data_IF_587534634683
#
_entry.id   IF_587534634683
#
_cell.length_a   1.000
_cell.length_b   1.000
_cell.length_c   1.000
_cell.angle_alpha   90.00
_cell.angle_beta   90.00
_cell.angle_gamma   90.00
#
_symmetry.space_group_name_H-M   'P 1'
#
loop_
_entity.id
_entity.type
_entity.pdbx_description
1 polymer ?
#
# COMPACT_ATOMS: atom_id res chain seq x y z
N UNK A 1 -10.59 -17.11 14.60
CA UNK A 1 -9.77 -15.98 14.38
C UNK A 1 -10.57 -14.75 15.63
N UNK A 2 -10.27 -14.55 17.07
CA UNK A 2 -10.77 -13.60 17.83
C UNK A 2 -10.38 -11.71 16.92
N UNK A 3 -10.95 -11.58 16.45
CA UNK A 3 -11.26 -10.30 15.39
C UNK A 3 -10.76 -9.44 16.55
N UNK A 4 -11.11 -9.20 17.29
CA UNK A 4 -10.99 -8.01 18.34
C UNK A 4 -11.00 -9.12 19.76
N UNK A 5 -10.34 -8.38 21.02
CA UNK A 5 -9.76 -8.46 22.39
C UNK A 5 -11.51 -7.70 22.53
N UNK A 6 -12.04 -8.51 23.56
CA UNK A 6 -13.74 -8.16 24.06
C UNK A 6 -13.16 -6.66 24.64
N UNK A 7 -11.43 -6.07 25.29
CA UNK A 7 -10.93 -4.95 25.81
C UNK A 7 -10.82 -4.43 24.93
N UNK A 8 -11.43 -4.45 23.55
CA UNK A 8 -10.81 -3.18 22.54
C UNK A 8 -12.55 -2.48 22.20
N UNK A 9 -12.23 -1.02 23.27
CA UNK A 9 -13.77 -0.12 23.60
C UNK A 9 -13.67 0.52 22.54
N UNK A 10 -12.97 0.12 21.40
CA UNK A 10 -13.09 1.13 20.08
C UNK A 10 -13.96 0.85 18.83
N UNK A 11 -14.39 -0.40 18.35
CA UNK A 11 -15.37 -0.84 17.13
C UNK A 11 -16.37 -0.91 17.58
N UNK A 12 -17.35 -0.23 17.19
CA UNK A 12 -18.67 0.11 16.94
C UNK A 12 -19.08 -0.33 15.67
N UNK A 13 -20.40 -1.00 15.77
CA UNK A 13 -21.24 -1.65 14.61
C UNK A 13 -22.47 -1.07 14.44
N UNK A 14 -22.28 -0.21 13.32
CA UNK A 14 -23.45 1.05 12.76
C UNK A 14 -24.90 -0.31 12.00
N UNK A 15 -25.36 -0.01 12.15
CA UNK A 15 -26.64 -0.23 11.61
C UNK A 15 -27.10 0.25 10.92
N UNK A 16 -27.21 -0.79 9.06
CA UNK A 16 -27.86 0.09 7.88
C UNK A 16 -26.77 0.87 6.89
N UNK A 17 -26.90 1.87 6.46
CA UNK A 17 -25.61 2.71 5.93
C UNK A 17 -24.80 3.71 6.29
N UNK A 18 -23.71 3.00 6.58
CA UNK A 18 -22.74 4.35 7.48
C UNK A 18 -22.57 5.78 6.41
N UNK A 19 -23.06 6.89 7.84
CA UNK A 19 -22.71 7.70 7.57
C UNK A 19 -21.58 8.48 8.26
N UNK A 20 -20.59 8.20 8.18
CA UNK A 20 -19.40 8.92 8.36
C UNK A 20 -19.29 10.44 8.95
N UNK A 21 -19.72 11.10 8.25
CA UNK A 21 -20.21 12.54 8.66
C UNK A 21 -21.26 12.83 10.02
N UNK A 22 -21.98 11.61 10.13
CA UNK A 22 -22.78 11.69 11.98
C UNK A 22 -22.37 11.07 12.51
N UNK A 23 -21.06 10.30 12.20
CA UNK A 23 -20.38 9.33 13.32
C UNK A 23 -19.61 10.49 13.65
N UNK A 24 -18.25 11.07 12.71
CA UNK A 24 -17.89 12.09 13.45
C UNK A 24 -18.45 13.41 14.45
N UNK A 25 -19.76 13.82 13.65
CA UNK A 25 -20.64 14.50 14.46
C UNK A 25 -20.77 14.29 16.07
N UNK A 26 -21.24 13.24 16.10
CA UNK A 26 -21.74 12.14 17.58
C UNK A 26 -19.85 12.64 18.36
N UNK A 27 -19.16 12.06 17.41
CA UNK A 27 -17.93 11.92 18.12
C UNK A 27 -17.45 12.81 18.96
N UNK A 28 -17.20 14.11 17.91
CA UNK A 28 -17.10 15.44 18.43
C UNK A 28 -17.48 16.27 19.50
N UNK A 29 -18.87 15.89 19.31
CA UNK A 29 -19.54 16.01 20.96
C UNK A 29 -19.26 15.24 22.35
N UNK A 30 -19.12 14.35 21.94
CA UNK A 30 -18.19 13.24 23.12
C UNK A 30 -16.54 13.20 23.71
N UNK A 31 -16.09 13.70 22.64
CA UNK A 31 -14.91 13.44 23.03
C UNK A 31 -13.81 14.90 22.74
N UNK A 32 -12.82 15.03 23.99
CA UNK A 32 -12.44 15.76 24.19
C UNK A 32 -11.62 16.24 22.79
N UNK A 33 -11.75 17.48 23.15
CA UNK A 33 -10.98 18.41 21.54
C UNK A 33 -9.75 19.21 21.77
N UNK A 34 -9.02 18.16 22.85
CA UNK A 34 -7.66 18.26 23.04
C UNK A 34 -6.78 17.39 21.97
N UNK A 35 -7.22 16.37 21.68
CA UNK A 35 -6.15 15.18 21.28
C UNK A 35 -6.93 14.62 19.78
N UNK A 36 -5.83 14.55 19.01
CA UNK A 36 -6.49 14.09 17.19
C UNK A 36 -6.73 13.17 17.58
N UNK A 37 -7.89 12.59 16.54
CA UNK A 37 -8.48 11.25 16.50
C UNK A 37 -8.82 10.62 15.16
N UNK A 38 -8.88 9.44 14.93
CA UNK A 38 -9.27 8.66 13.46
C UNK A 38 -10.29 8.12 13.79
N UNK A 39 -11.50 8.35 12.45
CA UNK A 39 -12.59 7.35 12.46
C UNK A 39 -12.04 6.59 11.33
N UNK A 40 -12.14 4.78 11.68
CA UNK A 40 -12.22 4.51 10.84
C UNK A 40 -12.99 3.39 10.75
N UNK A 41 -13.56 3.43 8.98
CA UNK A 41 -14.26 2.47 8.23
C UNK A 41 -14.05 1.38 7.91
N UNK A 42 -13.97 0.32 8.58
CA UNK A 42 -13.63 -1.35 7.98
C UNK A 42 -14.60 -1.15 7.27
N UNK A 43 -15.69 -0.89 6.76
CA UNK A 43 -16.40 -1.38 6.12
C UNK A 43 -15.80 -1.04 4.58
N UNK A 44 -15.20 0.17 4.61
CA UNK A 44 -14.51 0.42 3.39
C UNK A 44 -13.58 -0.46 2.37
N UNK A 45 -12.56 -0.99 4.04
CA UNK A 45 -11.77 -2.43 3.18
C UNK A 45 -12.31 -3.43 3.27
N UNK A 46 -13.26 -4.11 3.84
CA UNK A 46 -14.06 -4.46 3.08
C UNK A 46 -14.63 -4.71 1.44
N UNK A 47 -15.25 -3.92 1.30
CA UNK A 47 -15.67 -3.23 0.17
C UNK A 47 -14.88 -3.29 -0.78
N UNK A 48 -13.43 -2.79 -0.43
CA UNK A 48 -12.20 -2.56 -1.50
C UNK A 48 -12.31 -3.97 -1.92
N UNK A 49 -12.14 -4.87 -0.92
CA UNK A 49 -11.36 -6.14 -1.19
C UNK A 49 -12.46 -7.51 -1.84
N UNK A 50 -13.97 -7.06 -2.07
CA UNK A 50 -14.99 -7.51 -2.59
C UNK A 50 -14.70 -7.08 -4.15
N UNK A 51 -14.36 -5.59 -4.41
CA UNK A 51 -14.27 -5.34 -5.74
C UNK A 51 -13.02 -5.71 -6.20
N UNK A 52 -11.84 -5.56 -5.42
CA UNK A 52 -10.64 -6.41 -5.83
C UNK A 52 -10.97 -7.96 -6.41
N UNK A 53 -11.62 -8.52 -5.98
CA UNK A 53 -11.76 -9.69 -6.23
C UNK A 53 -12.84 -9.76 -7.77
N UNK A 54 -13.67 -9.06 -7.50
CA UNK A 54 -14.50 -8.70 -8.81
C UNK A 54 -13.46 -8.46 -10.21
N UNK A 55 -12.58 -7.42 -10.09
CA UNK A 55 -12.41 -6.22 -11.32
C UNK A 55 -11.43 -7.14 -11.52
N UNK A 56 -10.18 -8.14 -10.29
CA UNK A 56 -8.88 -8.93 -10.79
C UNK A 56 -9.02 -9.85 -10.36
N UNK A 57 -9.84 -11.41 -10.88
CA UNK A 57 -10.35 -12.52 -10.03
C UNK A 57 -9.16 -13.19 -10.31
N UNK A 58 -8.36 -13.11 -11.04
CA UNK A 58 -6.77 -13.81 -11.22
C UNK A 58 -5.74 -13.79 -10.33
N UNK A 59 -5.80 -12.27 -9.82
CA UNK A 59 -4.69 -11.33 -8.95
C UNK A 59 -4.76 -11.75 -7.34
N UNK A 60 -4.01 -12.26 -6.68
CA UNK A 60 -4.12 -12.39 -5.29
C UNK A 60 -3.75 -11.89 -4.38
N UNK A 61 -4.46 -11.06 -3.72
CA UNK A 61 -4.12 -9.72 -3.08
C UNK A 61 -2.96 -9.86 -2.00
N UNK A 62 -2.15 -9.53 -1.81
CA UNK A 62 -0.51 -9.18 -0.57
C UNK A 62 -0.72 -7.92 -0.17
N UNK A 63 -0.99 -7.79 0.64
CA UNK A 63 -1.20 -6.53 1.41
C UNK A 63 -0.44 -6.02 1.70
N UNK A 64 0.46 -4.78 1.63
CA UNK A 64 1.57 -4.11 1.82
C UNK A 64 1.61 -3.72 2.98
N UNK A 65 1.97 -4.35 4.38
CA UNK A 65 1.80 -4.11 5.55
C UNK A 65 2.43 -2.71 6.07
N UNK A 66 3.53 -2.19 5.38
CA UNK A 66 4.23 -0.72 5.76
C UNK A 66 2.93 -0.01 5.35
N UNK A 67 2.16 0.36 4.15
CA UNK A 67 1.02 1.13 4.21
C UNK A 67 0.27 1.31 5.71
N UNK A 68 -0.02 0.65 6.05
CA UNK A 68 -0.40 0.85 7.53
C UNK A 68 -0.95 -0.35 8.44
N UNK A 69 -0.13 -0.81 9.69
CA UNK A 69 0.36 -2.01 10.04
C UNK A 69 -0.66 -1.78 11.68
N UNK A 70 -1.64 -1.13 11.23
CA UNK A 70 -2.75 -0.87 12.75
C UNK A 70 -3.38 -2.80 12.69
N UNK A 71 -3.04 -3.36 14.06
CA UNK A 71 -3.72 -4.18 13.87
C UNK A 71 -5.11 -4.68 13.34
N UNK A 72 -6.32 -3.55 13.48
CA UNK A 72 -7.43 -4.06 12.94
C UNK A 72 -7.28 -4.38 11.58
N UNK A 73 -6.52 -3.14 10.91
CA UNK A 73 -6.54 -3.49 8.81
C UNK A 73 -5.73 -5.00 9.14
N UNK A 74 -4.64 -4.98 9.36
CA UNK A 74 -4.56 -6.84 9.13
C UNK A 74 -5.51 -8.14 9.58
N UNK A 75 -5.86 -7.67 10.76
CA UNK A 75 -6.76 -9.01 11.03
C UNK A 75 -7.86 -8.56 10.23
N UNK A 76 -8.58 -7.76 9.91
CA UNK A 76 -9.78 -7.42 8.95
C UNK A 76 -9.31 -8.45 7.58
N UNK A 77 -8.26 -7.83 7.26
CA UNK A 77 -7.53 -8.44 5.54
C UNK A 77 -6.82 -9.86 5.86
N UNK A 78 -6.45 -10.29 7.21
CA UNK A 78 -6.41 -11.64 7.06
C UNK A 78 -7.86 -12.81 6.97
N UNK A 79 -9.16 -12.15 7.66
CA UNK A 79 -10.20 -12.54 8.09
C UNK A 79 -11.09 -12.74 6.61
N UNK A 80 -10.73 -11.80 6.21
CA UNK A 80 -10.79 -11.36 4.43
C UNK A 80 -10.26 -12.82 3.57
N UNK A 81 -9.38 -13.22 3.84
CA UNK A 81 -8.48 -13.92 3.02
C UNK A 81 -7.07 -13.52 2.23
N UNK A 82 -6.94 -12.61 2.32
CA UNK A 82 -5.60 -11.59 1.68
C UNK A 82 -4.54 -12.44 2.10
N UNK A 83 -3.34 -12.11 1.46
CA UNK A 83 -2.60 -12.15 1.79
C UNK A 83 -1.58 -11.31 2.18
N UNK A 84 -0.16 -10.86 2.21
CA UNK A 84 0.54 -9.95 3.05
C UNK A 84 2.12 -9.76 2.59
N UNK A 85 2.06 -8.57 1.88
CA UNK A 85 3.90 -8.25 1.69
C UNK A 85 4.71 -7.84 2.85
N UNK A 86 5.36 -8.31 3.51
CA UNK A 86 6.35 -7.81 4.42
C UNK A 86 7.57 -7.32 3.89
N UNK A 87 8.15 -6.77 4.41
CA UNK A 87 9.28 -6.18 4.60
C UNK A 87 10.65 -6.03 5.57
N UNK A 88 9.87 -6.31 6.36
CA UNK A 88 10.58 -6.61 8.00
C UNK A 88 10.55 -7.72 8.90
N UNK A 89 11.03 -8.09 9.43
CA UNK A 89 11.67 -9.08 10.72
C UNK A 89 9.98 -8.32 11.54
N UNK A 90 9.58 -7.29 11.90
CA UNK A 90 8.62 -6.96 12.83
C UNK A 90 7.34 -7.20 12.00
N UNK A 91 6.86 -6.74 10.67
CA UNK A 91 5.99 -6.92 9.95
C UNK A 91 5.64 -8.23 10.01
N UNK A 92 6.85 -9.29 9.49
CA UNK A 92 6.49 -10.59 9.18
C UNK A 92 6.28 -11.60 10.80
N UNK A 93 6.24 -10.80 11.94
CA UNK A 93 5.87 -11.29 13.59
C UNK A 93 4.60 -10.98 14.08
N UNK A 94 4.58 -9.58 13.24
CA UNK A 94 3.25 -9.42 13.56
C UNK A 94 1.96 -9.95 12.84
N UNK A 95 1.97 -10.29 11.29
CA UNK A 95 1.04 -10.90 10.48
C UNK A 95 1.00 -12.72 10.87
N UNK A 96 2.65 -13.05 11.32
CA UNK A 96 2.57 -14.26 11.95
C UNK A 96 1.62 -14.85 12.96
N UNK A 97 1.91 -13.88 14.25
CA UNK A 97 0.88 -13.61 15.31
C UNK A 97 -0.41 -13.48 15.47
N UNK A 98 -0.51 -13.03 14.29
CA UNK A 98 -2.38 -12.43 13.74
C UNK A 98 -3.05 -14.85 12.88
N UNK A 99 -2.05 -14.97 13.28
CA UNK A 99 -2.19 -16.80 12.79
C UNK A 99 -2.71 -17.03 11.71
N UNK A 100 -2.13 -15.74 10.76
CA UNK A 100 -1.72 -15.95 9.35
C UNK A 100 -0.86 -16.83 9.00
N UNK A 101 -0.97 -18.30 7.91
CA UNK A 101 0.38 -18.93 7.35
C UNK A 101 1.28 -18.83 6.75
N UNK A 102 2.32 -18.60 6.71
CA UNK A 102 3.66 -18.14 6.13
C UNK A 102 3.61 -18.57 4.54
N UNK A 103 3.24 -19.35 4.08
CA UNK A 103 2.90 -19.09 2.73
C UNK A 103 1.85 -18.25 2.02
N UNK A 104 1.05 -17.74 3.13
CA UNK A 104 0.27 -16.15 2.55
C UNK A 104 1.61 -14.85 2.57
N UNK A 105 2.37 -15.16 3.27
CA UNK A 105 3.22 -14.22 3.69
C UNK A 105 4.37 -13.83 2.29
N UNK A 106 4.87 -13.28 1.43
CA UNK A 106 5.88 -12.63 0.73
C UNK A 106 7.02 -11.82 1.72
N UNK A 107 8.12 -12.10 1.39
CA UNK A 107 9.22 -11.15 2.25
C UNK A 107 9.67 -10.19 1.06
N UNK A 108 9.05 -9.24 0.45
CA UNK A 108 9.08 -8.82 -0.61
C UNK A 108 10.19 -7.33 -0.74
N UNK A 109 11.07 -7.30 0.32
CA UNK A 109 11.99 -6.12 0.32
C UNK A 109 13.18 -6.82 -0.46
N UNK A 110 13.97 -6.47 -1.74
CA UNK A 110 15.14 -6.81 -2.22
C UNK A 110 16.10 -6.68 -1.67
N UNK A 111 16.37 -5.94 -0.41
CA UNK A 111 17.24 -5.82 0.57
C UNK A 111 17.42 -5.66 1.59
N UNK A 112 17.03 -7.23 2.16
CA UNK A 112 17.43 -7.81 3.41
C UNK A 112 18.61 -7.51 4.45
N UNK A 113 18.03 -7.24 5.67
CA UNK A 113 19.36 -7.33 6.65
C UNK A 113 19.43 -8.63 6.92
N UNK A 114 20.77 -9.59 7.36
CA UNK A 114 20.71 -10.63 7.55
C UNK A 114 20.40 -11.57 9.16
N UNK A 115 19.76 -10.50 9.95
CA UNK A 115 18.93 -10.83 11.04
C UNK A 115 17.53 -11.19 10.25
N UNK A 116 17.12 -10.22 9.52
CA UNK A 116 15.28 -10.69 9.08
C UNK A 116 15.67 -11.55 8.01
N UNK A 117 16.26 -12.12 7.64
CA UNK A 117 16.58 -13.56 6.84
C UNK A 117 16.87 -14.63 7.69
N UNK A 118 17.68 -14.31 8.92
CA UNK A 118 17.31 -15.66 10.05
C UNK A 118 16.05 -16.21 9.99
N UNK A 119 15.38 -14.74 10.35
CA UNK A 119 14.01 -14.94 11.43
C UNK A 119 13.30 -15.46 10.24
N UNK A 120 12.91 -15.03 9.00
CA UNK A 120 11.59 -15.32 7.96
C UNK A 120 12.31 -17.25 7.83
N UNK A 121 13.44 -17.31 7.07
CA UNK A 121 13.57 -18.66 7.62
C UNK A 121 13.50 -19.80 8.84
N UNK A 122 13.63 -18.90 10.08
CA UNK A 122 13.28 -20.07 11.25
C UNK A 122 12.02 -19.99 11.37
N UNK A 123 11.27 -18.91 10.60
CA UNK A 123 9.50 -19.12 10.69
C UNK A 123 9.02 -19.62 9.16
N UNK A 124 9.45 -20.17 8.80
CA UNK A 124 8.94 -20.61 7.68
C UNK A 124 8.58 -20.18 5.91
N UNK A 125 8.80 -18.56 6.23
CA UNK A 125 8.93 -17.61 5.33
C UNK A 125 9.47 -17.76 4.25
N UNK A 126 9.40 -18.64 3.16
CA UNK A 126 9.88 -19.31 1.82
C UNK A 126 10.25 -17.90 0.75
N UNK A 127 9.21 -17.42 0.19
CA UNK A 127 8.68 -16.68 -0.90
C UNK A 127 9.87 -15.34 -0.70
N UNK A 128 10.41 -14.67 -1.28
CA UNK A 128 11.29 -13.50 -0.89
C UNK A 128 11.63 -12.97 -2.30
N UNK A 129 11.77 -11.52 -2.19
CA UNK A 129 12.17 -10.99 -2.83
C UNK A 129 13.75 -10.70 -3.53
N UNK A 130 14.28 -10.60 -4.88
CA UNK A 130 16.00 -9.96 -4.80
C UNK A 130 16.10 -9.28 -6.30
N UNK A 131 17.06 -8.48 -6.19
CA UNK A 131 17.57 -7.21 -7.38
C UNK A 131 18.81 -7.35 -7.57
N UNK A 132 19.60 -8.42 -6.87
CA UNK A 132 20.94 -7.92 -7.11
C UNK A 132 21.82 -9.28 -6.87
N UNK A 133 23.10 -9.48 -7.29
CA UNK A 133 24.00 -10.42 -6.84
C UNK A 133 24.62 -10.80 -5.46
N UNK A 134 24.57 -9.48 -4.76
CA UNK A 134 25.15 -9.64 -3.26
C UNK A 134 23.92 -10.03 -1.96
N UNK A 135 22.70 -9.78 -2.83
CA UNK A 135 21.21 -10.56 -2.11
C UNK A 135 21.10 -11.66 -2.65
N UNK A 136 21.94 -12.22 -3.58
CA UNK A 136 21.53 -13.89 -3.88
C UNK A 136 22.73 -14.66 -2.97
N UNK A 137 23.56 -13.93 -2.64
CA UNK A 137 24.86 -14.58 -2.38
C UNK A 137 24.38 -14.56 -0.65
N UNK A 138 23.77 -13.35 -0.24
CA UNK A 138 23.41 -12.92 1.67
C UNK A 138 22.36 -14.49 1.47
N UNK A 139 21.59 -14.32 0.66
CA UNK A 139 20.05 -15.36 0.62
C UNK A 139 20.34 -17.04 0.70
N UNK A 140 21.28 -17.38 -0.50
CA UNK A 140 22.16 -18.64 -0.39
C UNK A 140 22.68 -19.09 1.04
N UNK A 141 23.47 -18.07 1.63
CA UNK A 141 24.21 -18.48 2.91
C UNK A 141 23.14 -18.49 3.71
N UNK A 142 22.05 -17.88 3.84
CA UNK A 142 21.11 -17.97 5.25
C UNK A 142 19.41 -18.74 5.14
N UNK A 143 19.29 -18.61 3.89
CA UNK A 143 17.84 -19.25 3.71
C UNK A 143 18.07 -20.09 1.86
N UNK A 144 18.81 -21.28 2.06
CA UNK A 144 18.92 -21.82 1.02
C UNK A 144 17.92 -22.70 0.27
N UNK A 145 16.82 -22.68 1.27
CA UNK A 145 15.57 -23.28 0.40
C UNK A 145 14.78 -21.97 -0.15
N UNK A 146 14.93 -21.11 0.20
CA UNK A 146 14.06 -19.63 -0.70
C UNK A 146 13.45 -19.76 -1.59
N UNK A 147 12.27 -19.45 -1.89
CA UNK A 147 11.64 -19.48 -3.42
C UNK A 147 11.29 -17.69 -3.59
N UNK A 148 12.59 -17.58 -4.84
CA UNK A 148 12.94 -16.60 -5.54
C UNK A 148 12.32 -16.15 -6.27
N UNK A 149 11.65 -14.44 -5.92
CA UNK A 149 11.32 -13.78 -7.01
C UNK A 149 12.10 -12.63 -7.45
N UNK A 150 12.38 -12.59 -8.48
CA UNK A 150 13.07 -10.86 -9.08
C UNK A 150 12.51 -10.10 -9.91
N UNK A 151 13.22 -9.07 -8.60
CA UNK A 151 12.46 -7.84 -9.02
C UNK A 151 12.96 -7.13 -10.16
N UNK A 152 12.16 -6.64 -11.16
CA UNK A 152 12.34 -5.75 -12.03
C UNK A 152 12.31 -4.60 -12.03
N UNK A 153 12.98 -3.25 -12.57
CA UNK A 153 12.64 -2.29 -12.57
C UNK A 153 11.59 -1.82 -13.90
N UNK A 154 10.77 -1.23 -13.50
CA UNK A 154 9.34 -0.49 -14.53
C UNK A 154 8.57 0.55 -14.00
N UNK A 155 9.00 1.52 -14.09
CA UNK A 155 8.29 2.60 -13.74
C UNK A 155 7.53 3.56 -14.56
N UNK A 156 6.04 4.32 -13.87
CA UNK A 156 4.71 4.76 -14.69
C UNK A 156 6.07 6.32 -14.88
N UNK A 157 5.80 7.22 -16.09
CA UNK A 157 6.16 8.61 -16.09
C UNK A 157 5.90 9.35 -14.98
N UNK A 158 4.66 8.70 -14.62
CA UNK A 158 3.70 9.87 -13.36
C UNK A 158 3.62 8.80 -12.19
N UNK A 159 4.66 8.80 -11.65
CA UNK A 159 4.44 8.11 -10.21
C UNK A 159 4.30 9.32 -9.11
N UNK A 160 3.58 9.18 -8.28
CA UNK A 160 3.45 9.80 -6.74
C UNK A 160 4.73 9.69 -5.75
N UNK A 161 5.28 8.48 -5.70
CA UNK A 161 6.76 7.88 -5.41
C UNK A 161 7.05 7.25 -6.06
N UNK A 162 8.65 7.40 -7.19
CA UNK A 162 9.11 6.54 -7.86
C UNK A 162 9.95 5.84 -7.02
N UNK A 163 10.36 4.36 -7.45
CA UNK A 163 10.95 3.52 -6.46
C UNK A 163 12.13 3.11 -7.52
N UNK A 164 11.84 2.99 -8.38
CA UNK A 164 12.69 2.48 -9.76
C UNK A 164 14.30 2.88 -9.59
N UNK A 165 14.61 4.05 -8.85
CA UNK A 165 15.67 4.60 -8.49
C UNK A 165 16.19 3.88 -7.89
N UNK A 166 15.72 3.35 -6.84
CA UNK A 166 16.20 2.40 -6.05
C UNK A 166 16.24 1.01 -6.11
N UNK A 167 14.96 0.43 -6.46
CA UNK A 167 14.96 -0.93 -6.35
C UNK A 167 14.19 -0.88 -7.90
N UNK A 168 14.39 -2.91 -8.05
CA UNK A 168 14.51 -3.18 -9.52
C UNK A 168 15.57 -3.47 -10.58
N UNK A 169 16.18 -4.17 -10.85
CA UNK A 169 17.13 -4.49 -11.89
C UNK A 169 16.65 -3.88 -13.14
N UNK A 170 17.06 -3.72 -14.36
CA UNK A 170 17.18 -3.56 -15.44
C UNK A 170 15.95 -4.71 -16.00
N UNK A 171 15.30 -4.73 -16.74
CA UNK A 171 14.58 -5.52 -17.20
C UNK A 171 15.45 -6.35 -18.52
N UNK A 172 15.98 -5.87 -19.29
CA UNK A 172 17.06 -6.37 -20.84
C UNK A 172 18.52 -6.58 -20.44
N UNK A 173 18.97 -6.64 -19.82
CA UNK A 173 20.41 -6.48 -19.64
C UNK A 173 20.43 -7.16 -18.29
N UNK A 174 20.54 -6.30 -17.07
CA UNK A 174 20.86 -6.86 -15.71
C UNK A 174 19.75 -8.27 -15.23
N UNK A 175 18.38 -8.28 -15.45
CA UNK A 175 17.67 -9.22 -15.11
C UNK A 175 18.11 -10.80 -16.25
N UNK A 176 18.47 -10.99 -16.87
CA UNK A 176 19.10 -12.41 -17.47
C UNK A 176 20.50 -12.83 -16.91
N UNK A 177 21.23 -11.94 -16.65
CA UNK A 177 22.52 -11.69 -15.78
C UNK A 177 22.00 -12.61 -14.92
N UNK A 178 21.57 -11.79 -13.79
CA UNK A 178 21.06 -12.68 -12.50
C UNK A 178 20.35 -13.98 -12.56
N UNK A 179 19.06 -13.98 -13.60
CA UNK A 179 18.82 -15.00 -13.62
C UNK A 179 20.47 -16.34 -14.24
N UNK A 180 20.58 -16.09 -14.56
CA UNK A 180 22.34 -16.90 -14.68
C UNK A 180 23.11 -17.52 -13.63
N UNK A 181 22.68 -16.08 -12.54
CA UNK A 181 23.28 -16.32 -11.60
C UNK A 181 22.89 -17.31 -10.25
N UNK A 182 21.58 -17.36 -10.58
CA UNK A 182 20.47 -18.21 -9.53
C UNK A 182 20.61 -19.37 -10.26
N UNK A 183 20.98 -19.50 -11.13
CA UNK A 183 21.18 -21.00 -11.48
C UNK A 183 22.61 -21.49 -11.39
N UNK A 184 23.87 -20.63 -11.36
CA UNK A 184 24.85 -21.37 -10.77
C UNK A 184 25.70 -21.48 -9.10
N UNK A 185 23.74 -20.65 -8.39
CA UNK A 185 24.20 -20.96 -7.07
C UNK A 185 23.26 -22.12 -6.79
N UNK A 186 22.54 -22.94 -7.30
CA UNK A 186 21.49 -23.57 -7.66
C UNK A 186 20.25 -23.57 -6.58
N UNK A 187 19.75 -22.42 -6.86
CA UNK A 187 18.63 -21.88 -6.02
C UNK A 187 17.15 -21.99 -7.05
N UNK A 188 16.34 -21.55 -6.46
CA UNK A 188 14.63 -21.95 -6.80
C UNK A 188 14.68 -20.65 -7.56
N UNK A 189 14.32 -20.15 -8.20
CA UNK A 189 13.51 -19.27 -9.09
C UNK A 189 12.29 -19.14 -9.49
N UNK A 190 11.59 -18.98 -8.60
CA UNK A 190 9.75 -19.31 -8.83
C UNK A 190 8.74 -18.32 -10.19
N UNK A 191 9.57 -16.63 -9.93
CA UNK A 191 9.02 -15.88 -10.58
C UNK A 191 9.22 -14.55 -10.34
N UNK A 192 9.05 -13.36 -11.57
CA UNK A 192 9.24 -11.87 -11.71
C UNK A 192 8.14 -11.52 -10.94
N UNK A 193 8.84 -10.03 -10.42
CA UNK A 193 7.85 -9.14 -9.67
C UNK A 193 8.66 -7.52 -10.34
N UNK A 194 7.40 -6.98 -10.00
CA UNK A 194 7.89 -5.48 -10.44
C UNK A 194 6.40 -4.27 -9.79
N UNK A 195 7.08 -3.08 -9.66
CA UNK A 195 6.27 -2.58 -8.78
C UNK A 195 6.11 -0.57 -9.77
N UNK A 196 5.30 -0.30 -10.20
CA UNK A 196 4.97 0.97 -10.92
C UNK A 196 4.93 1.89 -9.95
N UNK A 197 5.62 2.07 -9.22
CA UNK A 197 5.77 3.38 -7.98
C UNK A 197 3.81 3.50 -7.49
N UNK A 198 4.37 4.37 -6.51
CA UNK A 198 2.78 4.29 -5.70
C UNK A 198 2.04 5.90 -6.19
N UNK A 199 0.61 5.39 -6.06
CA UNK A 199 -0.03 6.78 -6.65
C UNK A 199 0.22 6.98 -8.14
N UNK A 200 0.51 5.51 -8.99
CA UNK A 200 0.21 5.66 -10.16
C UNK A 200 -0.53 5.83 -11.69
N UNK A 201 -0.49 7.07 -11.91
CA UNK A 201 -1.91 7.56 -12.78
C UNK A 201 -1.40 7.28 -14.66
N UNK A 202 -0.13 6.49 -14.97
CA UNK A 202 -0.02 6.16 -16.03
C UNK A 202 -0.55 4.58 -16.11
N UNK A 203 -1.48 3.77 -16.25
CA UNK A 203 -1.23 2.70 -16.12
C UNK A 203 -1.27 1.89 -17.73
N UNK A 204 -1.10 1.87 -19.23
CA UNK A 204 -0.05 1.42 -19.65
C UNK A 204 1.15 0.96 -19.32
N UNK A 205 1.86 1.62 -18.31
CA UNK A 205 3.14 0.90 -17.56
C UNK A 205 2.17 -0.80 -17.24
N UNK A 206 1.66 -0.77 -16.75
CA UNK A 206 1.62 -2.37 -16.21
C UNK A 206 1.70 -3.25 -17.05
N UNK A 207 1.03 -3.02 -18.33
CA UNK A 207 1.14 -3.75 -19.67
C UNK A 207 2.40 -3.86 -20.21
N UNK A 208 2.91 -2.76 -20.28
CA UNK A 208 4.43 -3.38 -20.67
C UNK A 208 5.40 -4.03 -19.69
N UNK A 209 5.00 -3.53 -18.27
CA UNK A 209 6.06 -4.40 -17.49
C UNK A 209 5.48 -5.55 -16.92
N UNK A 210 4.17 -6.49 -17.49
CA UNK A 210 4.13 -7.73 -17.81
C UNK A 210 4.63 -8.49 -18.54
N UNK A 211 4.54 -7.57 -20.17
CA UNK A 211 5.09 -7.79 -21.47
C UNK A 211 6.51 -8.59 -20.87
N UNK A 212 7.25 -7.05 -19.77
CA UNK A 212 9.37 -7.95 -19.95
C UNK A 212 9.03 -8.93 -18.92
N UNK A 213 7.93 -9.16 -17.52
CA UNK A 213 7.82 -10.44 -16.91
C UNK A 213 7.65 -11.74 -17.85
N UNK A 214 7.19 -11.69 -18.73
CA UNK A 214 6.61 -12.61 -19.89
C UNK A 214 8.43 -13.08 -20.64
N UNK A 215 9.06 -11.94 -20.92
CA UNK A 215 10.34 -12.39 -21.87
C UNK A 215 11.24 -13.08 -20.94
N UNK A 216 10.97 -12.79 -19.81
CA UNK A 216 12.04 -12.85 -18.97
C UNK A 216 11.32 -14.70 -17.93
N UNK A 217 9.83 -14.94 -18.06
CA UNK A 217 9.94 -16.53 -17.91
C UNK A 217 10.28 -17.61 -18.99
N UNK A 218 10.22 -16.60 -20.01
CA UNK A 218 10.23 -17.62 -21.72
C UNK A 218 12.09 -17.52 -21.75
N UNK A 219 13.01 -16.65 -20.89
CA UNK A 219 14.38 -16.97 -20.72
C UNK A 219 14.56 -17.85 -19.75
N UNK A 220 14.41 -17.60 -18.63
CA UNK A 220 14.21 -18.52 -17.13
C UNK A 220 14.18 -20.00 -17.78
N UNK A 221 13.01 -20.25 -18.78
CA UNK A 221 12.72 -21.57 -19.08
C UNK A 221 13.81 -22.12 -20.07
N UNK A 222 14.91 -21.71 -21.14
CA UNK A 222 16.36 -21.45 -21.91
C UNK A 222 17.25 -22.24 -20.70
N UNK A 223 16.78 -21.81 -19.66
CA UNK A 223 18.01 -22.20 -18.44
C UNK A 223 17.41 -23.21 -17.16
N UNK A 224 16.24 -23.85 -18.05
CA UNK A 224 15.61 -25.04 -17.04
C UNK A 224 14.96 -24.24 -15.84
N UNK A 225 14.24 -23.32 -15.99
CA UNK A 225 13.39 -23.08 -14.96
C UNK A 225 11.87 -23.08 -15.08
N UNK A 226 11.40 -23.45 -14.04
CA UNK A 226 9.40 -23.43 -14.66
C UNK A 226 8.73 -22.31 -13.72
N UNK A 227 8.66 -21.46 -14.05
CA UNK A 227 8.57 -20.30 -13.51
C UNK A 227 6.96 -20.12 -13.51
N UNK A 228 5.96 -19.95 -12.03
CA UNK A 228 4.97 -20.23 -11.68
C UNK A 228 4.27 -18.86 -10.97
N UNK A 229 5.03 -17.91 -10.49
CA UNK A 229 4.69 -16.99 -9.99
C UNK A 229 4.65 -15.81 -10.79
N UNK A 230 3.89 -14.72 -10.97
CA UNK A 230 4.05 -13.44 -11.11
C UNK A 230 3.21 -12.53 -10.11
N UNK A 231 4.60 -11.41 -10.02
CA UNK A 231 3.94 -10.32 -9.10
C UNK A 231 3.69 -9.40 -9.53
N UNK A 232 2.75 -8.95 -9.85
CA UNK A 232 2.23 -7.08 -10.22
C UNK A 232 2.69 -5.91 -9.49
N UNK A 233 3.33 -6.17 -8.12
CA UNK A 233 3.48 -5.08 -7.16
C UNK A 233 2.18 -4.14 -6.94
N UNK A 234 1.99 -2.62 -6.42
CA UNK A 234 1.15 -2.06 -6.23
C UNK A 234 1.29 -0.70 -6.42
N UNK A 235 0.96 0.47 -6.58
CA UNK A 235 0.39 1.33 -7.24
C UNK A 235 -1.21 1.64 -7.86
N UNK A 236 -1.78 0.81 -7.07
CA UNK A 236 -3.39 1.02 -7.45
C UNK A 236 -3.97 2.32 -6.18
N UNK A 237 -5.24 3.31 -7.03
CA UNK A 237 -5.14 4.12 -6.45
C UNK A 237 -6.67 3.90 -5.30
N UNK A 238 -6.48 4.35 -4.09
CA UNK A 238 -7.47 3.91 -2.76
C UNK A 238 -8.13 5.06 -2.22
N UNK A 239 -7.99 6.23 -2.98
CA UNK A 239 -8.62 7.62 -2.47
C UNK A 239 -9.71 7.37 -2.84
N UNK A 240 -10.63 8.75 -1.46
CA UNK A 240 -11.79 8.55 -2.09
C UNK A 240 -12.36 9.23 -3.53
N UNK A 241 -13.26 7.92 -3.94
CA UNK A 241 -13.85 8.88 -5.40
C UNK A 241 -12.84 8.08 -6.88
N UNK A 242 -11.85 7.35 -6.16
CA UNK A 242 -11.30 6.80 -7.23
C UNK A 242 -11.35 5.96 -7.83
N UNK A 243 -11.40 4.87 -8.43
CA UNK A 243 -11.77 3.35 -9.15
C UNK A 243 -10.29 2.76 -9.85
N UNK A 244 -10.43 1.38 -9.61
CA UNK A 244 -9.72 0.56 -10.61
C UNK A 244 -9.91 0.53 -11.96
N UNK A 245 -11.32 0.36 -12.51
CA UNK A 245 -11.77 -0.51 -13.42
C UNK A 245 -10.51 0.16 -14.50
N UNK A 246 -10.02 1.17 -14.66
CA UNK A 246 -9.15 1.44 -15.99
C UNK A 246 -7.94 0.34 -16.01
N UNK A 247 -7.48 0.33 -14.77
CA UNK A 247 -5.77 -0.54 -14.32
C UNK A 247 -6.56 -2.08 -14.31
N UNK A 248 -7.71 -2.22 -13.70
CA UNK A 248 -7.93 -3.97 -13.65
C UNK A 248 -8.30 -4.33 -15.57
N UNK A 249 -8.74 -3.38 -16.16
CA UNK A 249 -9.39 -4.12 -17.60
C UNK A 249 -7.77 -4.08 -18.43
N UNK A 250 -6.73 -3.13 -18.07
CA UNK A 250 -5.06 -3.29 -18.56
C UNK A 250 -4.86 -4.55 -18.03
N UNK A 251 -4.53 -4.67 -16.82
CA UNK A 251 -3.64 -5.72 -16.33
C UNK A 251 -4.52 -7.07 -16.58
N UNK A 252 -6.27 -7.59 -16.65
CA UNK A 252 -6.78 -8.09 -17.17
C UNK A 252 -6.06 -8.83 -18.55
N UNK A 253 -6.05 -7.84 -19.41
CA UNK A 253 -6.12 -7.96 -21.00
C UNK A 253 -4.44 -8.23 -21.20
N UNK A 254 -3.63 -7.86 -20.38
CA UNK A 254 -1.90 -8.20 -19.98
C UNK A 254 -1.96 -9.54 -19.70
N UNK A 255 -2.35 -9.99 -18.96
CA UNK A 255 -2.63 -11.20 -18.24
C UNK A 255 -3.24 -11.88 -19.20
N UNK A 256 -4.47 -12.11 -20.27
CA UNK A 256 -4.65 -12.71 -21.21
C UNK A 256 -3.80 -13.26 -22.19
N UNK A 257 -3.19 -12.06 -22.29
CA UNK A 257 -2.23 -11.91 -23.98
C UNK A 257 -1.04 -12.85 -23.38
N UNK A 258 0.12 -12.22 -21.95
CA UNK A 258 1.15 -12.85 -21.61
C UNK A 258 1.19 -14.00 -21.23
N UNK A 259 0.29 -13.82 -20.05
CA UNK A 259 -0.05 -14.94 -19.39
C UNK A 259 -1.24 -16.11 -19.34
N UNK A 260 -1.88 -16.82 -20.27
CA UNK A 260 -2.79 -16.96 -20.61
C UNK A 260 -2.88 -18.74 -19.87
N UNK A 261 -1.81 -19.07 -19.50
CA UNK A 261 -1.94 -19.96 -18.66
C UNK A 261 -2.57 -19.66 -17.17
N UNK A 262 -3.36 -20.44 -16.56
CA UNK A 262 -3.69 -20.53 -15.31
C UNK A 262 -2.98 -20.94 -14.56
N UNK A 263 -2.19 -21.85 -14.32
CA UNK A 263 -0.88 -22.29 -13.83
C UNK A 263 -0.33 -21.31 -13.31
N UNK A 264 0.06 -20.40 -13.85
CA UNK A 264 1.10 -19.21 -13.17
C UNK A 264 -0.08 -18.31 -12.15
N UNK A 265 0.63 -18.62 -11.24
CA UNK A 265 -0.26 -17.84 -9.54
C UNK A 265 0.32 -16.36 -9.77
N UNK A 266 -1.23 -15.52 -10.23
CA UNK A 266 -0.63 -14.06 -10.18
C UNK A 266 -1.08 -13.46 -8.69
N UNK A 267 0.09 -12.63 -8.81
CA UNK A 267 -0.46 -11.75 -7.46
C UNK A 267 -0.07 -10.13 -7.43
N UNK A 268 -0.58 -9.48 -6.35
CA UNK A 268 -0.40 -7.91 -6.50
C UNK A 268 0.22 -7.68 -5.35
N UNK A 269 0.60 -6.53 -4.62
CA UNK A 269 1.26 -6.22 -3.54
C UNK A 269 0.17 -4.48 -2.92
N UNK A 270 -1.05 -4.39 -3.12
CA UNK A 270 -1.98 -3.23 -3.13
C UNK A 270 -1.54 -2.71 -1.11
N UNK A 271 -1.29 -1.86 -1.24
CA UNK A 271 -1.36 -0.72 -0.14
C UNK A 271 -2.13 0.26 -0.03
N UNK A 272 -2.05 1.24 -0.48
CA UNK A 272 -3.13 2.36 -0.47
C UNK A 272 -4.08 2.15 -1.08
N UNK A 273 -4.35 1.31 -2.14
CA UNK A 273 -6.04 0.64 -1.87
C UNK A 273 -6.24 0.60 -1.44
N UNK A 274 -6.04 -0.22 -0.39
CA UNK A 274 -7.11 -0.77 0.75
C UNK A 274 -7.45 0.24 1.56
N UNK A 275 -6.75 1.00 2.39
CA UNK A 275 -6.42 1.88 3.56
C UNK A 275 -6.92 3.30 3.09
N UNK A 276 -7.11 4.25 1.86
CA UNK A 276 -6.58 5.46 2.04
C UNK A 276 -8.04 5.78 2.64
N UNK A 277 -8.81 5.40 1.76
CA UNK A 277 -10.46 6.22 2.21
C UNK A 277 -11.10 5.52 3.24
N UNK A 278 -10.16 4.93 3.64
CA UNK A 278 -11.08 4.14 4.76
C UNK A 278 -10.84 4.61 6.55
N UNK A 279 -10.17 5.85 6.48
CA UNK A 279 -9.33 6.97 7.17
C UNK A 279 -10.02 8.45 7.32
N UNK A 280 -10.64 8.79 8.45
CA UNK A 280 -10.40 10.33 8.22
C UNK A 280 -9.88 10.95 9.61
N UNK A 281 -9.09 11.90 9.43
CA UNK A 281 -8.56 12.49 10.46
C UNK A 281 -9.15 13.62 11.06
N UNK A 282 -9.41 13.80 11.90
CA UNK A 282 -10.19 14.41 13.10
C UNK A 282 -8.87 15.34 13.94
N UNK A 283 -9.45 16.72 13.67
CA UNK A 283 -7.87 17.64 14.17
C UNK A 283 -8.52 19.14 14.41
N UNK A 284 -8.30 19.58 15.99
CA UNK A 284 -8.73 20.68 16.35
C UNK A 284 -7.71 22.14 16.37
N UNK A 285 -8.56 22.93 15.65
CA UNK A 285 -7.77 24.44 15.92
C UNK A 285 -7.53 25.13 17.17
N UNK A 286 -6.41 24.66 17.67
CA UNK A 286 -6.08 25.09 18.96
C UNK A 286 -5.87 26.62 18.91
N UNK A 287 -5.15 27.03 18.11
CA UNK A 287 -4.91 28.43 18.10
C UNK A 287 -5.18 29.26 17.09
N UNK A 288 -5.06 30.41 16.94
CA UNK A 288 -5.47 31.28 15.46
C UNK A 288 -4.45 32.60 15.81
N UNK A 289 -3.77 32.88 14.66
CA UNK A 289 -2.99 34.21 14.41
C UNK A 289 -3.60 34.91 13.34
N UNK A 290 -4.67 36.57 13.75
CA UNK A 290 -5.04 37.32 12.82
C UNK A 290 -3.60 38.47 12.87
N UNK A 291 -3.17 38.34 11.32
CA UNK A 291 -2.33 38.84 10.65
C UNK A 291 -3.08 40.41 10.01
N UNK A 292 -2.75 41.82 11.12
CA UNK A 292 -2.98 43.01 10.15
C UNK A 292 -2.07 43.64 9.09
N UNK A 293 -3.04 43.71 7.89
CA UNK A 293 -2.14 45.51 7.15
C UNK A 293 -1.79 45.94 8.54
N UNK A 294 -0.30 46.28 8.32
CA UNK A 294 -0.16 47.99 8.94
C UNK A 294 -0.56 49.27 8.65
N UNK A 295 -0.94 49.59 7.42
CA UNK A 295 -1.52 50.57 7.06
C UNK A 295 -2.99 50.90 6.64
N UNK A 296 -3.25 49.60 6.39
CA UNK A 296 -5.26 49.45 6.91
C UNK A 296 -6.17 49.56 7.79
N UNK A 297 -5.39 48.64 8.27
CA UNK A 297 -5.42 47.93 9.83
C UNK A 297 -6.42 46.88 9.33
N UNK A 298 -6.52 46.38 8.27
CA UNK A 298 -7.71 45.19 8.06
C UNK A 298 -6.65 43.60 7.97
N UNK A 299 -7.56 42.88 7.98
CA UNK A 299 -7.02 41.43 7.83
C UNK A 299 -6.38 41.26 7.08
N UNK A 300 -5.22 40.97 6.92
CA UNK A 300 -4.38 40.39 5.62
C UNK A 300 -4.18 38.65 5.53
N UNK A 301 -3.98 38.16 6.79
CA UNK A 301 -4.16 36.59 7.09
C UNK A 301 -4.26 35.93 8.38
N UNK A 302 -5.11 35.26 8.44
CA UNK A 302 -5.46 34.68 9.28
C UNK A 302 -4.64 32.93 9.52
N UNK A 303 -4.04 32.77 10.49
CA UNK A 303 -3.11 31.46 10.85
C UNK A 303 -3.65 30.43 11.49
N UNK A 304 -3.97 29.58 11.23
CA UNK A 304 -4.40 28.54 12.17
C UNK A 304 -3.22 27.50 12.55
N UNK A 305 -3.71 27.19 13.89
CA UNK A 305 -2.60 25.93 14.21
C UNK A 305 -3.43 24.85 14.80
N UNK A 306 -2.99 23.44 14.22
CA UNK A 306 -3.54 22.33 14.51
C UNK A 306 -2.84 21.19 15.47
N UNK A 307 -3.98 20.15 16.30
CA UNK A 307 -3.41 19.53 17.14
C UNK A 307 -2.44 18.49 16.59
N UNK A 308 -2.04 18.48 15.52
CA UNK A 308 -1.34 17.70 14.77
C UNK A 308 -0.62 17.99 13.83
N UNK A 309 0.12 17.33 13.48
CA UNK A 309 1.67 18.11 12.00
C UNK A 309 2.26 16.87 11.46
N UNK A 310 3.08 18.10 10.65
CA UNK A 310 4.22 16.92 9.52
C UNK A 310 5.42 16.35 10.23
N UNK A 311 5.46 16.02 11.54
CA UNK A 311 6.03 15.02 12.26
C UNK A 311 5.21 13.37 12.84
N UNK A 312 3.79 13.81 12.51
CA UNK A 312 2.92 12.87 12.84
C UNK A 312 1.82 11.96 11.31
N UNK A 313 0.60 12.47 11.87
CA UNK A 313 -0.41 12.26 10.48
C UNK A 313 0.00 13.33 9.01
N UNK A 314 0.52 14.50 9.41
CA UNK A 314 0.61 15.08 8.06
C UNK A 314 2.81 14.64 7.38
N UNK A 315 2.70 13.68 8.22
CA UNK A 315 4.50 12.96 7.58
C UNK A 315 3.91 13.29 6.05
N UNK A 316 2.83 12.11 5.70
CA UNK A 316 2.58 12.32 4.41
C UNK A 316 2.71 13.71 3.31
N UNK A 317 2.88 14.88 3.75
CA UNK A 317 3.10 15.82 2.82
C UNK A 317 4.41 15.71 2.73
N UNK A 318 5.53 15.14 3.42
CA UNK A 318 6.99 15.45 3.21
C UNK A 318 7.91 13.70 2.44
N UNK A 319 6.89 12.84 2.75
CA UNK A 319 7.63 11.81 2.19
C UNK A 319 6.46 10.92 1.07
N UNK A 320 5.40 11.17 1.01
CA UNK A 320 3.89 10.27 0.09
C UNK A 320 3.70 11.91 -0.99
N UNK A 321 4.38 12.47 -0.08
CA UNK A 321 3.93 13.95 -1.24
C UNK A 321 2.75 14.50 -1.45
N UNK A 322 1.64 13.80 -0.43
CA UNK A 322 0.33 13.93 -0.16
C UNK A 322 -0.20 15.82 0.05
N UNK A 323 -1.46 15.91 -0.81
CA UNK A 323 -2.00 17.20 -0.14
C UNK A 323 -3.29 17.57 0.39
N UNK A 324 -3.53 17.24 1.79
CA UNK A 324 -4.79 16.97 2.05
C UNK A 324 -5.42 18.36 2.06
N UNK A 325 -6.43 18.10 1.93
CA UNK A 325 -7.76 18.90 1.94
C UNK A 325 -8.47 18.95 3.18
N UNK A 326 -8.14 20.35 3.80
CA UNK A 326 -9.46 20.54 5.13
C UNK A 326 -10.62 20.52 5.43
N UNK A 327 -11.24 20.16 5.60
CA UNK A 327 -13.12 20.11 5.98
C UNK A 327 -13.09 20.40 6.94
N UNK A 328 -13.88 21.65 6.86
CA UNK A 328 -14.70 21.96 8.56
C UNK A 328 -16.28 20.85 8.74
N UNK A 329 -15.71 20.26 10.18
CA UNK A 329 -16.75 19.70 10.43
C UNK A 329 -17.81 20.40 11.59
N UNK A 330 -18.95 19.98 11.46
CA UNK A 330 -20.51 20.67 12.25
C UNK A 330 -21.11 21.23 11.02
N UNK A 331 -21.86 22.09 11.54
CA UNK A 331 -23.02 23.10 10.45
C UNK A 331 -22.51 24.00 9.71
N UNK A 332 -21.64 24.47 10.17
CA UNK A 332 -20.61 25.95 9.25
C UNK A 332 -20.01 24.81 8.18
N UNK A 333 -19.61 23.77 8.36
CA UNK A 333 -18.97 23.20 6.61
C UNK A 333 -19.72 22.34 6.09
N UNK A 334 -21.54 22.06 6.24
CA UNK A 334 -22.18 21.47 5.46
C UNK A 334 -22.97 23.04 4.54
N UNK A 335 -22.58 24.07 4.56
CA UNK A 335 -22.91 25.57 3.94
C UNK A 335 -21.93 25.53 2.88
N UNK A 336 -21.36 24.64 2.71
CA UNK A 336 -20.43 25.45 1.84
C UNK A 336 -19.31 26.14 2.28
N UNK A 337 -18.30 26.21 2.41
CA UNK A 337 -17.74 27.67 3.30
C UNK A 337 -17.50 28.84 2.35
N UNK A 338 -19.27 29.28 3.01
CA UNK A 338 -19.24 30.74 2.21
C UNK A 338 -18.18 31.58 2.33
N UNK A 339 -17.15 32.07 1.38
CA UNK A 339 -15.95 32.68 1.18
C UNK A 339 -16.97 33.70 2.00
N UNK A 340 -16.30 34.19 3.18
CA UNK A 340 -16.55 35.33 3.94
C UNK A 340 -15.88 36.52 3.32
N UNK A 341 -16.40 37.12 2.31
CA UNK A 341 -16.70 38.18 2.10
C UNK A 341 -16.11 39.15 3.13
N UNK A 342 -15.46 39.57 3.15
CA UNK A 342 -15.10 40.98 4.14
C UNK A 342 -15.74 42.15 3.81
N UNK A 343 -16.95 41.70 3.90
CA UNK A 343 -18.06 42.69 4.22
C UNK A 343 -17.99 42.72 5.17
N UNK A 344 -17.57 44.24 5.29
CA UNK A 344 -17.62 45.74 6.19
C UNK A 344 -19.21 45.66 6.81
N UNK A 345 -19.19 45.03 8.52
CA UNK A 345 -20.90 46.01 9.03
C UNK A 345 -20.12 46.90 10.13
N UNK A 346 -19.89 48.03 9.57
CA UNK A 346 -19.98 48.79 10.29
C UNK A 346 -21.47 49.79 10.47
#
# INVERSE_FOLDING_TARGET
>A
MKFFSPDCERVQIVDGQVNVPAIIDELTGTLSNEEPFYVMDIGDIVRKHQNWIEKMPRVVPHYAVKCNDAEVVCSTLAALGASFDCASKGEISKILGLGVAPERIIFANPMKPSSHLRYANANNVKTMTFDSDTELHKIRKLCPDAKLVLRIRCEAEKAQCPLGKKFGCDPVEEAPRLIKIVRSLDMDLVGISFHVGSGCADFPVYYKAISYARDLFDYAATLGYELNLLDIGGGFPGDVGTSIDEVAMIVNSALDKFFPDKSVRVISEPGRYYVASAFTLITCVQSKRVCLNAKTGTIDRMMYYLNDGVYASFNSILYDHQHPQPKLIGPAGRQGVRQHHLGADV
#
